data_IF_466365471898
#
_entry.id   IF_466365471898
#
_cell.length_a   1.000
_cell.length_b   1.000
_cell.length_c   1.000
_cell.angle_alpha   90.00
_cell.angle_beta   90.00
_cell.angle_gamma   90.00
#
_symmetry.space_group_name_H-M   'P 1'
#
loop_
_entity.id
_entity.type
_entity.pdbx_description
1 polymer ?
#
# COMPACT_ATOMS: atom_id res chain seq x y z
N UNK A 1 16.69 -12.41 -11.53
CA UNK A 1 16.33 -10.95 -11.57
C UNK A 1 14.76 -11.64 -10.29
N UNK A 2 14.66 -11.40 -9.58
CA UNK A 2 13.52 -11.89 -8.43
C UNK A 2 12.03 -10.48 -8.99
N UNK A 3 11.38 -11.30 -10.12
CA UNK A 3 10.20 -10.35 -10.17
C UNK A 3 9.58 -9.49 -8.79
N UNK A 4 9.31 -10.01 -8.15
CA UNK A 4 9.07 -9.62 -6.64
C UNK A 4 8.94 -8.88 -6.14
N UNK A 5 10.71 -8.18 -6.33
CA UNK A 5 11.11 -6.98 -6.21
C UNK A 5 11.10 -5.88 -6.79
N UNK A 6 10.61 -5.66 -7.93
CA UNK A 6 10.33 -4.66 -8.51
C UNK A 6 9.15 -4.29 -8.59
N UNK A 7 8.17 -5.30 -7.79
CA UNK A 7 6.59 -5.12 -7.95
C UNK A 7 6.34 -3.84 -7.08
N UNK A 8 7.18 -4.14 -5.97
CA UNK A 8 7.79 -3.37 -4.81
C UNK A 8 7.75 -1.51 -4.81
N UNK A 9 8.89 -1.36 -5.97
CA UNK A 9 9.41 -0.57 -6.39
C UNK A 9 8.29 0.30 -7.09
N UNK A 10 7.40 -0.27 -8.08
CA UNK A 10 6.29 0.89 -8.18
C UNK A 10 5.09 0.94 -7.69
N UNK A 11 4.76 0.26 -6.29
CA UNK A 11 4.14 0.36 -5.54
C UNK A 11 4.22 1.80 -4.52
N UNK A 12 5.62 0.94 -3.99
CA UNK A 12 6.53 2.87 -3.29
C UNK A 12 6.27 3.50 -4.24
N UNK A 13 6.53 3.68 -5.22
CA UNK A 13 6.65 4.66 -6.50
C UNK A 13 5.20 5.98 -6.35
N UNK A 14 4.28 5.24 -6.67
CA UNK A 14 2.90 5.82 -6.69
C UNK A 14 2.41 6.57 -5.52
N UNK A 15 2.84 5.49 -3.98
CA UNK A 15 2.56 5.82 -2.67
C UNK A 15 3.39 7.39 -2.60
N UNK A 16 4.32 6.99 -2.44
CA UNK A 16 5.30 8.00 -2.40
C UNK A 16 5.04 9.79 -3.03
N UNK A 17 4.52 9.60 -3.83
CA UNK A 17 4.15 10.81 -5.28
C UNK A 17 2.98 11.10 -4.19
N UNK A 18 2.23 10.72 -3.30
CA UNK A 18 1.05 11.06 -2.56
C UNK A 18 1.57 11.40 -1.15
N UNK A 19 2.18 10.78 -0.56
CA UNK A 19 2.60 10.91 0.97
C UNK A 19 4.15 11.16 0.99
N UNK A 20 5.33 11.65 -0.24
CA UNK A 20 6.22 12.20 0.04
C UNK A 20 7.08 11.92 1.56
N UNK A 21 7.07 10.92 1.92
CA UNK A 21 7.75 9.61 2.96
C UNK A 21 9.30 9.47 2.80
N UNK A 22 10.02 9.17 3.82
CA UNK A 22 11.37 8.69 4.05
C UNK A 22 11.12 7.09 3.50
N UNK A 23 12.13 6.15 2.78
CA UNK A 23 12.51 5.23 2.61
C UNK A 23 12.10 4.02 3.40
N UNK A 24 12.23 4.42 4.63
CA UNK A 24 11.52 3.22 5.79
C UNK A 24 10.57 3.19 6.04
N UNK A 25 9.77 4.26 6.18
CA UNK A 25 8.34 4.02 6.22
C UNK A 25 7.80 3.88 4.88
N UNK A 26 8.11 3.92 3.62
CA UNK A 26 6.83 3.77 2.45
C UNK A 26 7.43 2.14 2.38
N UNK A 27 8.79 1.63 2.67
CA UNK A 27 8.95 0.15 2.87
C UNK A 27 8.15 -0.72 3.79
N UNK A 28 8.31 -0.37 4.85
CA UNK A 28 7.15 -0.27 5.83
C UNK A 28 5.94 -0.69 5.32
N UNK A 29 5.51 0.88 5.10
CA UNK A 29 3.81 0.67 4.35
C UNK A 29 3.42 -0.34 3.52
N UNK A 30 4.27 -0.25 2.39
CA UNK A 30 4.19 -1.49 0.75
C UNK A 30 4.29 -2.77 1.42
N UNK A 31 5.54 -3.12 2.26
CA UNK A 31 5.32 -4.58 2.90
C UNK A 31 3.99 -4.64 3.59
N UNK A 32 3.80 -4.22 4.53
CA UNK A 32 2.47 -4.28 5.25
C UNK A 32 1.31 -4.44 3.55
N UNK A 33 0.82 -3.41 3.12
CA UNK A 33 -0.10 -3.62 1.91
C UNK A 33 -0.33 -4.99 1.21
N UNK A 34 1.39 -5.70 0.98
CA UNK A 34 1.34 -6.67 -0.04
C UNK A 34 1.22 -8.06 0.61
N UNK A 35 1.96 -8.13 2.34
CA UNK A 35 1.36 -9.02 3.06
C UNK A 35 0.03 -9.25 3.26
N UNK A 36 -0.76 -7.93 3.36
CA UNK A 36 -2.32 -7.93 3.52
C UNK A 36 -2.79 -8.62 2.24
N UNK A 37 -2.47 -8.01 1.28
CA UNK A 37 -3.28 -8.59 -0.28
C UNK A 37 -2.53 -9.62 -0.63
N UNK A 38 -1.32 -10.46 0.09
CA UNK A 38 -1.28 -11.57 -0.29
C UNK A 38 -1.60 -12.79 0.93
N UNK A 39 -2.00 -12.25 1.65
CA UNK A 39 -2.66 -13.62 3.56
C UNK A 39 -3.98 -14.14 2.56
N UNK A 40 -5.03 -13.04 1.25
CA UNK A 40 -5.86 -13.70 1.08
C UNK A 40 -7.31 -13.73 2.07
N UNK A 41 -7.33 -13.54 3.23
CA UNK A 41 -7.93 -13.98 4.30
C UNK A 41 -8.64 -12.46 5.06
N UNK A 42 -8.29 -11.28 3.99
CA UNK A 42 -8.89 -9.84 4.78
C UNK A 42 -9.88 -9.48 4.31
N UNK A 43 -10.84 -9.41 5.08
CA UNK A 43 -12.19 -8.85 4.14
C UNK A 43 -11.95 -6.62 3.86
N UNK A 44 -11.17 -6.94 2.45
CA UNK A 44 -11.07 -5.97 1.84
C UNK A 44 -12.51 -4.78 2.05
N UNK A 45 -13.77 -5.31 2.15
CA UNK A 45 -14.74 -4.09 2.92
C UNK A 45 -14.28 -3.86 4.45
N UNK A 46 -14.02 -5.04 4.85
CA UNK A 46 -13.54 -4.14 6.81
C UNK A 46 -12.30 -3.44 6.61
N UNK A 47 -11.39 -3.69 5.83
CA UNK A 47 -10.37 -2.99 5.52
C UNK A 47 -10.70 -1.24 5.03
N UNK A 48 -11.66 -1.32 4.17
CA UNK A 48 -11.89 0.45 3.40
C UNK A 48 -13.04 0.82 4.92
N UNK A 49 -13.72 0.04 5.28
CA UNK A 49 -14.51 0.69 6.46
C UNK A 49 -13.03 1.09 7.64
N UNK A 50 -11.92 0.57 7.65
CA UNK A 50 -11.18 0.78 9.10
C UNK A 50 -10.91 1.94 8.50
N UNK A 51 -10.20 2.44 7.35
CA UNK A 51 -9.84 3.49 6.36
C UNK A 51 -10.83 4.37 6.20
N UNK A 52 -11.22 5.24 7.11
CA UNK A 52 -11.81 6.93 7.48
C UNK A 52 -11.58 7.57 6.91
N UNK A 53 -11.94 7.92 5.27
CA UNK A 53 -11.42 9.27 4.40
C UNK A 53 -12.34 9.80 4.25
N UNK A 54 -12.62 11.11 3.94
CA UNK A 54 -13.57 12.03 3.51
C UNK A 54 -13.31 11.66 1.84
N UNK A 55 -14.23 10.94 0.97
CA UNK A 55 -14.19 11.07 -0.27
C UNK A 55 -14.14 12.74 -0.99
N UNK A 56 -12.53 12.96 -1.08
CA UNK A 56 -12.94 14.16 -2.58
C UNK A 56 -13.52 14.10 -3.41
N UNK A 57 -14.63 14.91 -3.72
CA UNK A 57 -15.57 14.93 -5.07
C UNK A 57 -14.82 15.90 -5.67
N UNK A 58 -14.97 14.73 -7.21
CA UNK A 58 -13.89 15.57 -8.25
C UNK A 58 -14.20 17.02 -8.58
#
# INVERSE_FOLDING_TARGET
MDSSKLQINELAGILNQHFAWNKARMDCLVGMLIGLLKTRSINLVEMATGFTSDAQPD
#
